data_IF_856333561627
#
_entry.id   IF_856333561627
#
_cell.length_a   1.000
_cell.length_b   1.000
_cell.length_c   1.000
_cell.angle_alpha   90.00
_cell.angle_beta   90.00
_cell.angle_gamma   90.00
#
_symmetry.space_group_name_H-M   'P 1'
#
loop_
_entity.id
_entity.type
_entity.pdbx_description
1 polymer ?
#
# COMPACT_ATOMS: atom_id res chain seq x y z
N UNK A 1 28.37 -2.47 -3.41
CA UNK A 1 27.10 -2.32 -3.26
C UNK A 1 26.67 -0.89 -2.81
N UNK A 2 25.64 -0.03 -3.81
CA UNK A 2 24.73 0.77 -3.45
C UNK A 2 23.23 0.30 -3.40
N UNK A 3 22.54 1.39 -2.55
CA UNK A 3 21.32 0.64 -2.63
C UNK A 3 20.24 1.69 -3.05
N UNK A 4 18.71 1.22 -3.76
CA UNK A 4 18.05 2.66 -3.68
C UNK A 4 16.70 1.94 -3.48
N UNK A 5 16.27 3.04 -2.32
CA UNK A 5 15.14 2.63 -1.73
C UNK A 5 14.09 3.51 -2.19
N UNK A 6 13.30 2.74 -2.93
CA UNK A 6 11.85 3.26 -3.84
C UNK A 6 10.43 3.51 -3.19
N UNK A 7 10.43 3.27 -1.94
CA UNK A 7 8.97 3.45 -1.09
C UNK A 7 8.76 4.55 -0.83
N UNK A 8 7.44 5.27 -0.59
CA UNK A 8 6.87 5.92 0.15
C UNK A 8 7.70 7.10 1.22
N UNK A 9 7.94 8.23 0.69
CA UNK A 9 8.79 9.14 1.71
C UNK A 9 8.97 8.88 2.98
N UNK A 10 7.44 8.57 3.58
CA UNK A 10 7.81 8.23 4.69
C UNK A 10 7.98 6.74 5.35
N UNK A 11 8.10 5.76 4.70
CA UNK A 11 8.11 4.25 4.59
C UNK A 11 9.90 3.80 4.35
N UNK A 12 10.47 4.31 4.51
CA UNK A 12 11.97 4.53 4.22
C UNK A 12 12.61 4.12 5.65
N UNK A 13 12.54 4.74 6.67
CA UNK A 13 13.31 5.15 7.84
C UNK A 13 14.26 3.65 8.30
N UNK A 14 13.02 2.54 8.80
CA UNK A 14 13.65 0.93 8.82
C UNK A 14 14.80 0.11 8.27
N UNK A 15 14.77 0.87 6.51
CA UNK A 15 15.41 0.48 5.69
C UNK A 15 16.70 0.94 5.97
N UNK A 16 16.60 2.34 5.80
CA UNK A 16 17.90 3.25 5.78
C UNK A 16 18.94 3.06 7.09
N UNK A 17 17.86 3.08 8.23
CA UNK A 17 18.82 2.76 9.81
C UNK A 17 19.28 1.17 9.46
N UNK A 18 18.61 0.45 9.10
CA UNK A 18 19.46 -1.18 8.82
C UNK A 18 20.37 -1.12 8.02
N UNK A 19 20.55 -0.12 6.79
CA UNK A 19 21.30 -0.66 6.25
C UNK A 19 22.92 0.60 6.14
N UNK A 20 22.44 1.51 7.52
CA UNK A 20 23.69 2.25 7.86
C UNK A 20 24.28 1.47 9.18
N UNK A 21 23.91 0.58 10.00
CA UNK A 21 23.99 -0.47 10.78
C UNK A 21 25.08 -1.04 9.90
N UNK A 22 24.69 -2.02 8.43
CA UNK A 22 25.58 -2.73 7.61
C UNK A 22 26.55 -2.28 7.22
N UNK A 23 26.70 -0.61 7.03
CA UNK A 23 28.02 0.30 6.85
C UNK A 23 27.25 -0.40 4.86
N UNK A 24 26.41 0.32 4.51
CA UNK A 24 25.74 0.02 3.23
C UNK A 24 25.33 1.38 2.62
N UNK A 25 25.81 1.79 1.64
CA UNK A 25 25.63 3.17 1.11
C UNK A 25 24.16 2.83 0.63
N UNK A 26 23.52 4.03 0.81
CA UNK A 26 21.94 3.96 -0.05
C UNK A 26 21.63 5.16 -0.62
N UNK A 27 20.56 5.40 -1.43
CA UNK A 27 20.35 6.65 -1.99
C UNK A 27 18.06 6.28 -1.62
N UNK A 28 18.36 7.27 -1.33
CA UNK A 28 16.19 7.41 -1.28
C UNK A 28 15.44 7.90 -2.09
N UNK A 29 14.96 7.46 -3.19
CA UNK A 29 14.16 8.26 -3.96
C UNK A 29 12.38 7.55 -4.33
N UNK A 30 12.00 8.05 -3.46
CA UNK A 30 10.48 7.77 -3.56
C UNK A 30 9.76 7.26 -4.92
N UNK A 31 9.43 6.38 -5.01
CA UNK A 31 8.71 5.89 -6.49
C UNK A 31 7.02 5.88 -6.75
N UNK A 32 6.40 5.85 -5.44
CA UNK A 32 5.28 5.92 -4.66
C UNK A 32 4.70 7.15 -4.33
N UNK A 33 3.51 7.88 -3.86
CA UNK A 33 3.45 8.43 -3.57
C UNK A 33 1.69 8.27 -2.83
N UNK A 34 1.24 8.50 -1.88
CA UNK A 34 -0.42 8.78 -1.73
C UNK A 34 -0.81 10.30 -1.95
N UNK A 35 -1.59 10.43 -2.76
CA UNK A 35 -2.57 11.32 -2.79
C UNK A 35 -3.59 11.40 -2.48
N UNK A 36 -3.86 12.30 -1.71
CA UNK A 36 -5.49 12.50 -1.17
C UNK A 36 -6.32 12.67 -2.43
N UNK A 37 -7.62 12.01 -2.41
CA UNK A 37 -8.61 12.43 -3.99
C UNK A 37 -9.30 13.82 -3.58
N UNK A 38 -9.72 14.55 -4.71
CA UNK A 38 -10.87 15.61 -4.52
C UNK A 38 -11.55 15.91 -3.38
N UNK A 39 -11.67 16.88 -2.97
CA UNK A 39 -12.76 17.07 -1.79
C UNK A 39 -14.07 17.21 -2.87
N UNK A 40 -14.31 17.46 -3.80
CA UNK A 40 -15.54 17.62 -4.25
C UNK A 40 -16.28 16.24 -4.06
N UNK A 41 -15.75 14.88 -4.48
CA UNK A 41 -15.90 13.58 -3.82
C UNK A 41 -15.85 13.68 -2.58
N UNK A 42 -15.33 13.59 -1.46
CA UNK A 42 -15.25 13.57 -0.13
C UNK A 42 -16.87 14.21 0.17
N UNK A 43 -17.47 15.18 -0.06
CA UNK A 43 -19.01 15.92 0.37
C UNK A 43 -20.09 14.80 0.06
N UNK A 44 -20.11 13.62 -0.85
CA UNK A 44 -21.20 13.06 -1.18
C UNK A 44 -21.13 11.67 -0.53
N UNK A 45 -19.44 11.43 -0.11
CA UNK A 45 -19.01 10.22 0.37
C UNK A 45 -19.25 10.47 1.56
N UNK A 46 -19.12 11.73 2.62
CA UNK A 46 -19.38 12.14 3.96
C UNK A 46 -20.70 12.05 3.74
N UNK A 47 -21.91 11.85 3.29
CA UNK A 47 -22.87 11.99 2.84
C UNK A 47 -23.46 10.76 3.30
N UNK A 48 -22.68 9.90 2.46
CA UNK A 48 -23.16 8.42 2.50
C UNK A 48 -22.60 7.56 4.30
N UNK A 49 -21.25 8.07 4.51
CA UNK A 49 -20.76 7.66 5.59
C UNK A 49 -21.79 7.88 6.93
N UNK A 50 -22.37 9.27 6.90
CA UNK A 50 -23.07 9.56 7.86
C UNK A 50 -24.68 8.55 7.58
N UNK A 51 -25.20 8.16 6.81
CA UNK A 51 -26.33 6.94 6.67
C UNK A 51 -26.03 5.51 6.57
N UNK A 52 -24.36 5.11 6.60
CA UNK A 52 -24.19 3.80 7.10
C UNK A 52 -24.29 3.56 7.73
N UNK A 53 -24.91 2.25 7.77
CA UNK A 53 -24.88 1.10 9.13
C UNK A 53 -23.65 0.62 9.79
N UNK A 54 -22.90 0.35 8.45
CA UNK A 54 -21.25 -0.15 8.19
C UNK A 54 -20.49 0.34 7.91
N UNK A 55 -19.37 0.44 8.43
CA UNK A 55 -18.07 1.73 7.66
C UNK A 55 -16.58 0.53 7.52
N UNK A 56 -16.32 0.10 6.72
CA UNK A 56 -15.37 -0.67 6.64
C UNK A 56 -14.04 -0.23 5.91
N UNK A 57 -12.57 0.01 6.58
CA UNK A 57 -11.55 0.51 6.27
C UNK A 57 -10.79 -0.69 5.90
N UNK A 58 -9.99 -0.61 4.93
CA UNK A 58 -9.07 -1.81 4.45
C UNK A 58 -8.12 -1.07 4.35
N UNK A 59 -7.37 0.33 4.85
CA UNK A 59 -5.73 0.66 5.14
C UNK A 59 -5.64 1.87 5.93
N UNK A 60 -4.65 1.99 6.98
CA UNK A 60 -4.18 2.84 7.56
C UNK A 60 -4.14 4.44 7.22
N UNK A 61 -4.18 4.12 5.54
CA UNK A 61 -4.04 5.94 4.96
C UNK A 61 -5.55 5.83 4.76
N UNK A 62 -6.28 5.25 4.62
CA UNK A 62 -7.92 5.43 4.24
C UNK A 62 -8.19 6.03 5.71
N UNK A 63 -7.57 5.14 6.99
CA UNK A 63 -8.20 5.85 8.26
C UNK A 63 -7.45 7.45 8.36
N UNK A 64 -6.12 7.31 8.33
CA UNK A 64 -5.82 8.62 8.48
C UNK A 64 -6.38 9.69 7.60
N UNK A 65 -6.93 9.65 5.88
CA UNK A 65 -7.22 10.79 5.37
C UNK A 65 -8.86 11.05 5.36
N UNK A 66 -9.79 10.09 6.07
CA UNK A 66 -11.10 9.98 6.11
C UNK A 66 -11.07 10.87 7.01
N UNK A 67 -10.65 10.87 8.27
CA UNK A 67 -10.37 11.42 9.81
C UNK A 67 -9.94 12.72 9.46
N UNK A 68 -9.40 13.49 8.84
CA UNK A 68 -9.07 15.06 8.41
C UNK A 68 -10.67 15.38 7.30
N UNK A 69 -10.98 14.64 7.31
CA UNK A 69 -12.18 14.86 6.32
C UNK A 69 -13.88 14.87 7.20
N UNK A 70 -14.06 13.94 7.93
CA UNK A 70 -15.10 13.44 8.75
C UNK A 70 -14.53 13.24 10.67
N UNK A 71 -15.17 13.87 10.83
CA UNK A 71 -14.77 13.04 12.67
C UNK A 71 -15.73 12.08 13.00
N UNK A 72 -15.30 10.95 12.26
CA UNK A 72 -15.47 9.43 12.66
C UNK A 72 -15.68 9.03 13.77
N UNK A 73 -15.34 9.52 14.77
CA UNK A 73 -15.72 9.23 16.33
C UNK A 73 -17.01 10.04 16.46
N UNK A 74 -18.12 10.86 15.74
CA UNK A 74 -18.92 11.23 16.26
C UNK A 74 -20.32 10.35 15.73
N UNK A 75 -19.46 9.25 14.61
CA UNK A 75 -21.20 8.26 13.97
C UNK A 75 -21.10 7.26 14.92
N UNK A 76 -22.52 7.48 15.95
CA UNK A 76 -22.63 6.90 17.09
C UNK A 76 -23.15 5.47 16.51
N UNK A 77 -24.23 5.26 15.87
CA UNK A 77 -24.49 4.25 15.49
C UNK A 77 -24.15 3.33 14.07
N UNK A 78 -23.02 3.72 13.45
CA UNK A 78 -22.25 3.11 12.40
C UNK A 78 -21.41 2.07 13.24
N UNK A 79 -21.11 0.45 12.89
CA UNK A 79 -20.45 -0.51 13.23
C UNK A 79 -19.44 -0.30 12.32
N UNK A 80 -17.83 -0.12 12.85
CA UNK A 80 -16.61 -0.02 12.12
C UNK A 80 -15.85 -1.38 12.06
N UNK A 81 -15.15 -1.32 11.35
CA UNK A 81 -14.44 -2.74 10.52
C UNK A 81 -13.19 -2.45 9.82
N UNK A 82 -12.61 -3.01 10.27
CA UNK A 82 -10.65 -3.33 9.96
C UNK A 82 -10.36 -4.18 9.36
N UNK A 83 -10.10 -4.48 8.01
CA UNK A 83 -9.33 -5.36 7.25
C UNK A 83 -7.87 -6.18 7.90
N UNK A 84 -7.29 -5.13 8.20
CA UNK A 84 -6.15 -5.64 9.34
C UNK A 84 -5.94 -5.11 10.15
N UNK A 85 -4.56 -5.64 11.52
CA UNK A 85 -4.53 -5.23 12.50
C UNK A 85 -3.74 -3.37 12.35
N UNK A 86 -2.85 -3.51 11.39
CA UNK A 86 -2.50 -1.85 11.82
C UNK A 86 -3.54 -0.94 11.28
N UNK A 87 -4.75 -1.39 11.06
CA UNK A 87 -5.99 -0.53 10.54
C UNK A 87 -6.37 -0.05 11.66
N UNK A 88 -6.87 -1.46 12.51
CA UNK A 88 -7.33 -1.18 13.65
C UNK A 88 -6.73 -0.52 14.88
N UNK A 89 -5.83 -0.41 14.87
CA UNK A 89 -5.12 0.08 15.58
C UNK A 89 -4.89 1.89 15.56
N UNK A 90 -5.21 2.00 14.07
CA UNK A 90 -5.37 3.42 13.35
C UNK A 90 -6.28 3.96 13.75
N UNK A 91 -7.57 3.17 13.96
CA UNK A 91 -8.99 3.58 14.45
C UNK A 91 -8.63 3.56 15.82
N UNK A 92 -8.35 2.86 16.97
CA UNK A 92 -8.26 2.45 17.97
C UNK A 92 -7.35 3.87 18.43
N UNK A 93 -6.46 4.30 17.78
CA UNK A 93 -5.60 5.49 18.43
C UNK A 93 -6.81 7.06 17.90
N UNK A 94 -7.47 6.71 17.25
CA UNK A 94 -8.82 7.44 16.96
C UNK A 94 -9.92 7.95 18.50
N UNK A 95 -9.95 6.91 19.07
CA UNK A 95 -10.81 6.45 19.33
C UNK A 95 -12.21 5.57 19.22
N UNK A 96 -12.45 5.17 17.74
CA UNK A 96 -12.97 4.47 17.43
C UNK A 96 -13.11 2.91 17.79
N UNK A 97 -14.45 2.68 18.42
CA UNK A 97 -14.37 1.04 18.43
C UNK A 97 -14.56 0.37 17.17
N UNK A 98 -13.72 -0.60 17.05
CA UNK A 98 -13.79 -1.17 15.52
C UNK A 98 -13.83 -2.89 15.69
N UNK A 99 -14.18 -3.61 15.19
CA UNK A 99 -13.84 -5.27 14.49
C UNK A 99 -13.22 -5.43 13.74
N UNK A 100 -11.80 -6.03 14.27
CA UNK A 100 -10.75 -6.52 12.56
C UNK A 100 -11.08 -7.91 12.32
N UNK A 101 -10.13 -8.30 11.05
CA UNK A 101 -10.39 -9.68 10.73
C UNK A 101 -9.46 -10.24 11.70
N UNK A 102 -9.51 -11.97 11.72
CA UNK A 102 -9.07 -12.97 12.82
C UNK A 102 -7.55 -12.65 12.62
N UNK A 103 -6.83 -12.57 13.56
CA UNK A 103 -5.42 -12.42 13.83
C UNK A 103 -4.78 -13.35 12.38
N UNK A 104 -5.47 -14.36 12.19
CA UNK A 104 -4.72 -15.55 11.22
C UNK A 104 -4.88 -14.96 10.06
N UNK A 105 -6.21 -14.32 9.39
CA UNK A 105 -6.81 -14.12 8.67
C UNK A 105 -6.76 -12.69 8.06
N UNK A 106 -5.22 -11.66 8.65
CA UNK A 106 -5.50 -10.11 8.18
C UNK A 106 -6.22 -10.25 7.06
N UNK A 107 -6.83 -10.44 6.08
CA UNK A 107 -7.10 -10.09 4.37
C UNK A 107 -8.60 -9.69 4.42
N UNK A 108 -9.34 -9.37 3.07
CA UNK A 108 -10.90 -9.38 2.91
C UNK A 108 -11.25 -10.89 3.42
N UNK A 109 -10.28 -11.74 2.65
CA UNK A 109 -11.32 -13.51 3.29
C UNK A 109 -11.73 -13.44 4.43
N UNK A 110 -10.56 -12.79 5.56
CA UNK A 110 -10.86 -13.11 6.75
C UNK A 110 -12.10 -12.48 7.61
N UNK A 111 -11.67 -11.08 7.37
CA UNK A 111 -12.91 -10.01 7.74
C UNK A 111 -14.46 -10.59 7.10
N UNK A 112 -14.57 -11.09 6.01
CA UNK A 112 -15.31 -11.68 5.68
C UNK A 112 -16.23 -13.07 6.79
N UNK A 113 -15.46 -13.53 7.33
CA UNK A 113 -15.81 -15.09 8.16
C UNK A 113 -16.14 -14.37 9.32
N UNK A 114 -16.09 -12.91 10.02
CA UNK A 114 -17.03 -12.15 10.80
C UNK A 114 -18.75 -12.72 10.65
N UNK A 115 -19.20 -13.25 12.17
CA UNK A 115 -20.60 -13.27 12.22
C UNK A 115 -21.51 -12.24 11.84
N UNK A 116 -21.01 -11.18 12.04
CA UNK A 116 -22.02 -10.10 11.73
C UNK A 116 -21.70 -9.38 10.57
N UNK A 117 -21.37 -10.34 9.62
CA UNK A 117 -21.02 -9.56 8.15
C UNK A 117 -21.55 -10.57 7.55
N UNK A 118 -22.55 -12.23 7.60
CA UNK A 118 -22.82 -12.92 7.11
C UNK A 118 -24.41 -12.31 6.70
N UNK A 119 -25.50 -11.59 7.61
CA UNK A 119 -26.33 -11.23 6.95
C UNK A 119 -26.46 -10.04 6.90
N UNK A 120 -26.50 -9.00 6.08
CA UNK A 120 -26.87 -7.79 5.38
C UNK A 120 -27.95 -7.46 4.92
N UNK A 121 -28.78 -8.45 4.64
CA UNK A 121 -29.99 -7.81 4.13
C UNK A 121 -30.50 -6.08 4.91
N UNK A 122 -30.53 -5.26 3.88
CA UNK A 122 -31.12 -3.69 3.72
C UNK A 122 -29.70 -2.85 4.56
N UNK A 123 -28.29 -3.61 4.87
CA UNK A 123 -27.62 -2.42 5.16
C UNK A 123 -26.90 -2.31 4.41
N UNK A 124 -26.64 -0.89 4.93
CA UNK A 124 -25.81 0.47 3.79
C UNK A 124 -24.24 0.46 3.90
N UNK A 125 -23.36 0.00 3.72
CA UNK A 125 -22.32 -0.29 3.75
C UNK A 125 -20.93 1.16 3.16
N UNK A 126 -20.47 1.48 3.80
CA UNK A 126 -19.13 2.39 3.22
C UNK A 126 -17.95 1.53 2.92
N UNK A 127 -17.16 1.52 2.17
CA UNK A 127 -15.76 1.11 1.81
C UNK A 127 -14.90 1.87 2.14
N UNK A 128 -14.39 2.14 2.76
CA UNK A 128 -12.90 3.57 2.60
C UNK A 128 -11.74 3.16 2.52
N UNK A 129 -11.46 3.15 1.11
CA UNK A 129 -10.40 2.49 0.37
C UNK A 129 -9.23 3.68 -0.26
N UNK A 130 -8.48 3.39 -0.96
CA UNK A 130 -8.17 4.21 -1.95
C UNK A 130 -8.60 3.77 -3.42
N UNK A 131 -8.37 4.51 -4.25
CA UNK A 131 -8.65 4.31 -5.92
C UNK A 131 -7.99 3.28 -6.38
N UNK A 132 -9.09 2.27 -7.16
CA UNK A 132 -9.20 1.10 -7.44
C UNK A 132 -8.59 -0.57 -6.40
N UNK A 133 -7.97 -1.49 -7.15
CA UNK A 133 -7.82 -2.40 -6.29
C UNK A 133 -9.23 -3.32 -6.55
N UNK A 134 -9.05 -4.67 -5.45
CA UNK A 134 -9.89 -5.65 -5.40
C UNK A 134 -11.54 -4.93 -5.00
N UNK A 135 -12.41 -5.62 -5.82
CA UNK A 135 -14.04 -5.54 -5.57
C UNK A 135 -14.46 -7.25 -5.39
N UNK A 136 -13.53 -7.71 -4.51
CA UNK A 136 -13.69 -9.03 -3.89
C UNK A 136 -14.80 -9.43 -2.86
N UNK A 137 -14.31 -7.90 -1.47
CA UNK A 137 -15.09 -7.35 -0.80
C UNK A 137 -16.34 -7.20 -0.83
N UNK A 138 -16.75 -5.87 -1.72
CA UNK A 138 -17.86 -5.64 -2.10
C UNK A 138 -18.96 -6.77 -2.82
N UNK A 139 -18.56 -7.42 -3.80
CA UNK A 139 -19.05 -8.32 -4.08
C UNK A 139 -19.60 -9.00 -3.33
N UNK A 140 -18.71 -9.82 -2.31
CA UNK A 140 -19.12 -10.53 -1.47
C UNK A 140 -20.18 -9.82 -0.26
N UNK A 141 -20.06 -8.52 -0.15
CA UNK A 141 -21.39 -8.08 1.15
C UNK A 141 -22.45 -7.71 0.22
N UNK A 142 -22.65 -7.00 -1.39
CA UNK A 142 -23.66 -7.10 -1.72
C UNK A 142 -24.42 -8.52 -2.05
N UNK A 143 -23.69 -9.48 -2.05
CA UNK A 143 -24.88 -10.93 -2.70
C UNK A 143 -24.95 -11.46 -1.15
N UNK A 144 -24.48 -10.86 -0.19
CA UNK A 144 -24.90 -10.93 1.63
C UNK A 144 -26.50 -10.14 1.49
N UNK A 145 -26.86 -9.36 0.67
CA UNK A 145 -28.03 -8.61 0.62
C UNK A 145 -27.22 -6.73 1.37
N UNK A 146 -26.36 -6.46 1.32
CA UNK A 146 -26.00 -5.02 1.60
C UNK A 146 -26.04 -4.00 0.25
N UNK A 147 -26.27 -2.71 0.26
CA UNK A 147 -25.93 -1.80 -0.29
C UNK A 147 -24.51 -1.17 -0.05
N UNK A 148 -23.51 -1.27 -1.11
CA UNK A 148 -22.09 -0.97 -0.62
C UNK A 148 -21.92 0.23 -1.43
N UNK A 149 -21.54 1.27 -1.11
CA UNK A 149 -20.86 2.45 -1.57
C UNK A 149 -18.89 2.33 -1.58
N UNK A 150 -18.62 3.39 -2.00
CA UNK A 150 -17.10 3.26 -2.07
C UNK A 150 -16.42 5.23 -1.45
N UNK A 151 -15.93 5.27 -0.74
CA UNK A 151 -15.47 6.35 -0.35
C UNK A 151 -13.77 5.94 -0.82
N UNK A 152 -13.48 6.18 -1.86
CA UNK A 152 -12.26 6.47 -2.50
C UNK A 152 -10.99 7.68 -1.36
N UNK A 153 -10.28 7.74 -0.68
CA UNK A 153 -10.16 8.93 0.07
C UNK A 153 -8.40 9.31 -0.41
N UNK A 154 -8.26 8.18 -1.29
CA UNK A 154 -6.53 8.75 -2.01
C UNK A 154 -6.00 7.80 -3.16
N UNK A 155 -5.24 7.92 -3.70
CA UNK A 155 -4.31 7.51 -4.91
C UNK A 155 -3.50 7.46 -5.08
N UNK A 156 -2.88 6.08 -5.59
CA UNK A 156 -1.76 5.85 -5.89
C UNK A 156 -1.51 6.27 -6.84
N UNK A 157 -0.32 7.54 -6.55
CA UNK A 157 0.69 7.96 -7.53
C UNK A 157 1.64 7.82 -7.74
N UNK A 158 2.43 7.83 -9.05
CA UNK A 158 3.90 8.31 -9.24
C UNK A 158 4.28 9.72 -9.21
N UNK A 159 5.19 10.39 -8.03
CA UNK A 159 5.71 11.62 -7.53
C UNK A 159 6.40 11.99 -9.19
N UNK A 160 6.27 13.26 -9.36
CA UNK A 160 6.87 13.87 -10.31
C UNK A 160 8.56 13.81 -9.72
N UNK A 161 9.20 13.06 -10.62
CA UNK A 161 10.53 12.44 -10.84
C UNK A 161 11.44 13.20 -11.79
N UNK A 162 12.11 14.30 -11.67
CA UNK A 162 13.51 15.23 -12.46
C UNK A 162 14.13 14.12 -13.18
N UNK A 163 13.48 14.44 -14.63
CA UNK A 163 14.06 13.04 -15.54
C UNK A 163 16.26 12.44 -15.59
N UNK A 164 16.58 14.01 -15.23
CA UNK A 164 18.23 13.41 -14.57
C UNK A 164 18.27 12.46 -13.57
N UNK A 165 17.09 12.11 -13.04
CA UNK A 165 17.26 11.39 -11.55
C UNK A 165 18.02 10.32 -11.84
N UNK A 166 17.26 9.03 -12.73
CA UNK A 166 17.82 7.87 -13.50
C UNK A 166 18.85 7.97 -13.52
N UNK A 167 20.07 9.27 -14.40
CA UNK A 167 21.54 9.12 -14.88
C UNK A 167 21.95 9.10 -13.40
N UNK A 168 21.21 9.52 -12.48
CA UNK A 168 22.00 10.11 -11.08
C UNK A 168 22.10 9.31 -10.17
N UNK A 169 21.49 8.00 -10.28
CA UNK A 169 21.26 7.04 -9.90
C UNK A 169 22.77 5.96 -10.73
N UNK A 170 22.83 6.21 -11.75
CA UNK A 170 23.96 5.23 -12.34
C UNK A 170 25.03 5.87 -11.95
N UNK A 171 25.17 7.30 -11.95
CA UNK A 171 26.63 7.73 -11.91
C UNK A 171 27.41 7.73 -10.22
N UNK A 172 26.01 7.46 -9.55
CA UNK A 172 26.10 7.67 -8.11
C UNK A 172 26.48 5.84 -7.86
N UNK A 173 26.93 4.90 -9.31
CA UNK A 173 26.74 3.51 -8.61
C UNK A 173 25.83 2.92 -8.11
N UNK A 174 24.61 2.80 -8.23
CA UNK A 174 23.70 2.08 -7.61
C UNK A 174 23.30 1.30 -8.56
N UNK A 175 23.74 -0.17 -7.90
CA UNK A 175 23.64 -1.87 -8.41
C UNK A 175 22.84 -2.39 -7.73
N UNK A 176 21.56 -2.03 -6.61
CA UNK A 176 20.91 -2.49 -5.99
C UNK A 176 19.84 -1.97 -5.94
N UNK A 177 18.46 -2.37 -6.32
CA UNK A 177 16.93 -1.97 -5.92
C UNK A 177 16.35 -2.55 -5.48
N UNK A 178 15.35 -1.59 -4.59
CA UNK A 178 14.58 -2.61 -3.62
C UNK A 178 13.53 -1.65 -3.68
N UNK A 179 12.75 -2.77 -4.20
CA UNK A 179 11.10 -2.26 -4.81
C UNK A 179 10.17 -3.67 -4.00
N UNK A 180 9.20 -2.48 -3.18
CA UNK A 180 8.01 -3.22 -2.49
C UNK A 180 6.75 -3.33 -2.85
N UNK A 181 6.49 -2.89 -4.29
CA UNK A 181 5.00 -3.51 -4.98
C UNK A 181 5.61 -3.35 -6.32
N UNK A 182 4.32 -3.99 -7.01
CA UNK A 182 4.03 -4.07 -8.45
C UNK A 182 4.08 -2.40 -9.03
N UNK A 183 3.44 -1.42 -7.76
CA UNK A 183 2.90 0.32 -8.79
C UNK A 183 4.83 0.24 -8.43
N UNK A 184 5.17 0.55 -7.16
CA UNK A 184 6.64 0.98 -7.40
C UNK A 184 7.46 0.59 -8.52
N UNK A 185 7.47 -1.11 -8.92
CA UNK A 185 7.86 -1.49 -10.25
C UNK A 185 7.70 -1.12 -11.45
N UNK A 186 6.21 -1.04 -11.76
CA UNK A 186 5.64 0.05 -13.06
C UNK A 186 6.50 1.89 -12.88
N UNK A 187 6.02 1.92 -11.83
CA UNK A 187 6.60 3.21 -12.16
C UNK A 187 8.02 3.26 -12.33
N UNK A 188 8.85 2.62 -11.77
CA UNK A 188 10.75 2.58 -12.13
C UNK A 188 10.86 2.52 -13.49
N UNK A 189 10.03 1.25 -14.28
CA UNK A 189 10.34 1.18 -15.78
C UNK A 189 9.94 2.23 -16.35
N UNK A 190 8.65 2.77 -15.69
CA UNK A 190 8.24 4.03 -16.33
C UNK A 190 9.29 5.39 -16.35
N UNK A 191 10.16 5.49 -15.63
CA UNK A 191 11.01 6.82 -15.44
C UNK A 191 12.25 6.76 -15.88
N UNK A 192 12.59 5.53 -15.79
CA UNK A 192 13.67 4.99 -16.84
C UNK A 192 14.22 5.08 -18.15
N UNK A 193 14.70 5.93 -18.67
CA UNK A 193 14.63 6.33 -20.15
C UNK A 193 15.09 4.78 -20.91
N UNK A 194 14.88 4.92 -22.11
CA UNK A 194 15.49 3.55 -22.69
C UNK A 194 17.26 3.09 -22.81
N UNK A 195 17.66 4.49 -22.92
CA UNK A 195 19.03 4.13 -22.73
C UNK A 195 19.62 4.05 -21.85
N UNK A 196 19.06 3.89 -20.37
CA UNK A 196 19.54 3.65 -19.10
C UNK A 196 19.12 1.83 -18.91
N UNK A 197 18.41 1.17 -19.96
CA UNK A 197 17.69 -0.36 -19.54
C UNK A 197 19.00 -0.98 -19.85
N UNK A 198 20.41 -0.76 -20.02
CA UNK A 198 21.24 -1.62 -20.32
C UNK A 198 22.03 -1.72 -18.72
N UNK A 199 22.05 -0.38 -18.15
CA UNK A 199 22.29 -0.32 -16.41
C UNK A 199 21.21 -1.04 -15.56
N UNK A 200 19.90 -0.51 -16.04
CA UNK A 200 19.02 -1.34 -15.08
C UNK A 200 19.02 -2.59 -15.00
N UNK A 201 19.07 -3.16 -16.42
CA UNK A 201 19.26 -4.91 -16.48
C UNK A 201 20.42 -5.50 -15.52
N UNK A 202 21.32 -4.84 -15.30
CA UNK A 202 23.00 -5.35 -14.15
C UNK A 202 22.39 -5.18 -12.99
N UNK A 203 21.74 -3.85 -12.55
CA UNK A 203 20.96 -4.07 -11.25
C UNK A 203 20.32 -4.85 -10.60
N UNK A 204 20.92 -5.36 -9.24
CA UNK A 204 19.97 -6.57 -8.39
C UNK A 204 19.02 -5.95 -8.01
N UNK A 205 17.59 -6.38 -8.41
CA UNK A 205 16.69 -6.47 -7.80
C UNK A 205 15.88 -6.83 -7.23
N UNK A 206 15.63 -6.43 -6.13
CA UNK A 206 14.92 -7.33 -4.62
C UNK A 206 13.35 -7.03 -4.91
N UNK A 207 12.45 -7.78 -4.85
CA UNK A 207 10.94 -7.85 -4.71
C UNK A 207 10.28 -8.22 -3.95
N UNK A 208 8.75 -8.15 -3.40
CA UNK A 208 8.44 -8.62 -2.07
C UNK A 208 7.53 -10.26 -2.43
N UNK A 209 7.65 -10.62 -3.79
CA UNK A 209 6.58 -11.60 -4.18
C UNK A 209 7.06 -12.50 -5.43
N UNK A 210 6.84 -13.79 -5.68
CA UNK A 210 6.54 -14.45 -6.59
C UNK A 210 6.12 -13.59 -7.52
N UNK A 211 4.98 -13.09 -7.71
CA UNK A 211 4.50 -12.16 -8.78
C UNK A 211 4.89 -10.75 -9.44
N UNK A 212 5.60 -10.24 -8.65
CA UNK A 212 6.18 -9.05 -8.86
C UNK A 212 7.75 -9.44 -9.30
N UNK A 213 8.24 -10.30 -9.05
CA UNK A 213 9.46 -11.38 -9.56
C UNK A 213 8.92 -11.35 -11.11
N UNK A 214 7.84 -12.09 -11.42
CA UNK A 214 7.69 -12.39 -12.78
C UNK A 214 7.21 -11.30 -13.55
N UNK A 215 6.80 -10.38 -12.75
CA UNK A 215 6.63 -9.21 -13.65
C UNK A 215 7.90 -8.33 -13.85
N UNK A 216 9.10 -8.49 -13.21
CA UNK A 216 10.27 -7.89 -13.08
C UNK A 216 10.85 -8.76 -14.59
N UNK A 217 10.59 -10.15 -14.32
CA UNK A 217 11.72 -10.79 -15.00
C UNK A 217 11.07 -10.34 -16.40
N UNK A 218 9.49 -10.16 -16.45
CA UNK A 218 8.54 -9.69 -17.82
C UNK A 218 9.10 -8.70 -18.49
N UNK A 219 9.59 -7.58 -17.67
CA UNK A 219 10.17 -6.37 -18.08
C UNK A 219 11.59 -6.42 -18.50
N UNK A 220 12.31 -7.58 -18.53
CA UNK A 220 13.44 -8.08 -18.95
C UNK A 220 14.68 -7.48 -18.38
N UNK A 221 14.38 -7.69 -16.56
CA UNK A 221 15.28 -7.44 -15.94
C UNK A 221 15.47 -8.82 -15.23
N UNK A 222 16.98 -9.49 -15.36
CA UNK A 222 17.52 -10.35 -15.06
C UNK A 222 18.00 -11.26 -13.84
N UNK A 223 18.16 -9.74 -12.57
CA UNK A 223 18.68 -10.16 -11.42
C UNK A 223 17.72 -9.93 -10.54
N UNK A 224 16.76 -10.82 -10.42
CA UNK A 224 15.51 -10.63 -9.48
C UNK A 224 15.86 -11.56 -8.22
N UNK A 225 15.43 -10.99 -7.18
CA UNK A 225 15.62 -11.90 -6.06
C UNK A 225 14.33 -11.66 -5.08
N UNK A 226 13.45 -12.63 -5.19
CA UNK A 226 12.17 -12.53 -4.29
C UNK A 226 12.40 -12.84 -2.75
N UNK A 227 12.37 -11.27 -1.64
CA UNK A 227 12.34 -11.57 -0.27
C UNK A 227 11.05 -12.29 -0.23
N UNK A 228 10.52 -12.51 -0.56
CA UNK A 228 8.96 -13.49 0.02
C UNK A 228 8.06 -12.31 1.22
N UNK A 229 8.25 -10.88 1.69
CA UNK A 229 7.66 -10.02 2.17
C UNK A 229 7.88 -8.79 1.95
N UNK A 230 7.35 -7.80 2.14
CA UNK A 230 7.97 -6.14 1.52
C UNK A 230 7.90 -5.39 2.82
N UNK A 231 8.30 -6.36 3.93
CA UNK A 231 8.78 -5.67 5.44
C UNK A 231 10.30 -5.60 5.09
N UNK A 232 10.89 -4.80 6.17
CA UNK A 232 12.33 -4.36 6.38
C UNK A 232 13.27 -5.64 6.32
N UNK A 233 13.05 -6.43 7.31
CA UNK A 233 13.72 -7.81 7.54
C UNK A 233 14.01 -9.11 6.54
N UNK A 234 12.63 -9.57 5.54
CA UNK A 234 12.44 -9.87 4.70
C UNK A 234 13.58 -9.72 3.32
N UNK A 235 13.62 -7.53 3.24
CA UNK A 235 14.47 -7.03 2.15
C UNK A 235 15.75 -7.08 2.31
N UNK A 236 15.81 -6.85 3.94
CA UNK A 236 17.60 -6.55 4.01
C UNK A 236 17.87 -7.93 4.04
N UNK A 237 17.82 -9.17 4.32
CA UNK A 237 18.10 -10.27 4.53
C UNK A 237 18.35 -10.83 2.52
N UNK A 238 17.23 -10.39 1.99
CA UNK A 238 17.33 -10.64 0.21
C UNK A 238 18.64 -9.82 -0.41
N UNK A 239 18.97 -8.94 0.20
CA UNK A 239 20.62 -8.34 -0.07
C UNK A 239 22.09 -9.30 0.13
N UNK A 240 21.35 -10.26 0.35
CA UNK A 240 22.24 -11.90 0.06
C UNK A 240 23.69 -11.70 0.62
N UNK A 241 23.85 -10.59 1.97
CA UNK A 241 25.05 -10.33 2.59
C UNK A 241 25.11 -11.53 3.74
N UNK A 242 26.53 -12.17 3.83
CA UNK A 242 26.83 -13.26 4.71
C UNK A 242 26.42 -12.71 6.11
N UNK A 243 25.62 -12.61 6.64
CA UNK A 243 25.92 -12.35 8.37
C UNK A 243 26.79 -13.43 9.11
#
# INVERSE_FOLDING_TARGET
MKVLLTRAKDRNQLMSEALEQLGISYIVTPLLEIKATDTTQDQNAIAHVNSADIVIFISTNAVALASQTVKLNKHKTAQFYAVGNATFHALEELGIASLAAPPDHQQTEGLLTLPELQDLSHKKIVIVRGVGGRETLAETLIQRGASVDYWETYQRVCPLIDPRTPYQWQDAGVDTIIITSGDILRNLIKIVPKELFAWLRTCHIIVPSSRVKEQALAYGLNQVTNAKAANCKAMISALGLLI
#
